data_IF_502124443175
#
_entry.id   IF_502124443175
#
_cell.length_a   1.000
_cell.length_b   1.000
_cell.length_c   1.000
_cell.angle_alpha   90.00
_cell.angle_beta   90.00
_cell.angle_gamma   90.00
#
_symmetry.space_group_name_H-M   'P 1'
#
loop_
_entity.id
_entity.type
_entity.pdbx_description
1 polymer ?
#
# COMPACT_ATOMS: atom_id res chain seq x y z
N UNK A 1 -7.10 -14.51 4.51
CA UNK A 1 -7.96 -13.44 5.15
C UNK A 1 -7.26 -11.65 4.93
N UNK A 2 -5.60 -11.82 5.56
CA UNK A 2 -5.14 -10.72 5.40
C UNK A 2 -4.08 -11.00 3.91
N UNK A 3 -3.85 -11.82 3.29
CA UNK A 3 -3.57 -12.14 1.95
C UNK A 3 -4.13 -11.88 1.20
N UNK A 4 -5.84 -12.39 0.85
CA UNK A 4 -6.63 -11.76 -0.01
C UNK A 4 -6.67 -10.20 0.12
N UNK A 5 -6.45 -9.61 1.21
CA UNK A 5 -6.70 -7.71 1.27
C UNK A 5 -4.90 -7.65 0.60
N UNK A 6 -4.61 -8.29 0.59
CA UNK A 6 -2.72 -7.56 0.11
C UNK A 6 -3.21 -7.76 -1.23
N UNK A 7 -3.77 -8.76 -1.88
CA UNK A 7 -3.81 -9.14 -3.66
C UNK A 7 -4.57 -7.76 -3.63
N UNK A 8 -5.70 -7.46 -3.55
CA UNK A 8 -6.57 -6.88 -3.32
C UNK A 8 -6.02 -5.62 -4.07
N UNK A 9 -5.41 -4.86 -2.83
CA UNK A 9 -4.69 -3.84 -2.31
C UNK A 9 -3.58 -3.42 -3.45
N UNK A 10 -2.86 -4.95 -3.92
CA UNK A 10 -1.89 -4.78 -4.95
C UNK A 10 -2.30 -4.56 -6.48
N UNK A 11 -3.51 -5.06 -6.47
CA UNK A 11 -4.27 -5.15 -8.06
C UNK A 11 -4.88 -3.20 -8.20
N UNK A 12 -5.52 -2.94 -7.02
CA UNK A 12 -5.80 -1.72 -6.85
C UNK A 12 -5.08 -0.66 -7.21
N UNK A 13 -3.67 -0.98 -6.20
CA UNK A 13 -2.56 0.26 -6.34
C UNK A 13 -1.95 0.13 -7.66
N UNK A 14 -1.89 -0.57 -8.40
CA UNK A 14 -0.84 -0.95 -9.81
C UNK A 14 0.18 -1.90 -9.34
N UNK A 15 -0.29 -3.26 -10.08
CA UNK A 15 1.15 -4.65 -9.47
C UNK A 15 2.94 -4.01 -9.66
N UNK A 16 2.79 -2.72 -11.17
CA UNK A 16 4.31 -2.29 -10.96
C UNK A 16 4.98 -2.12 -10.03
N UNK A 17 4.47 -1.16 -9.51
CA UNK A 17 4.60 -1.03 -7.90
C UNK A 17 4.89 -1.81 -6.91
N UNK A 18 5.24 -3.28 -7.04
CA UNK A 18 5.24 -4.22 -6.65
C UNK A 18 6.02 -5.45 -7.07
N UNK A 19 7.20 -6.01 -6.38
CA UNK A 19 8.40 -6.83 -7.28
C UNK A 19 7.36 -7.83 -7.43
N UNK A 20 7.69 -8.41 -8.68
CA UNK A 20 6.93 -9.62 -9.69
C UNK A 20 7.82 -10.96 -8.84
N UNK A 21 7.40 -11.57 -7.93
CA UNK A 21 8.49 -13.14 -7.72
C UNK A 21 7.19 -14.45 -8.08
N UNK A 22 5.98 -14.07 -8.41
CA UNK A 22 5.13 -15.12 -9.05
C UNK A 22 4.31 -14.76 -10.09
N UNK A 23 3.72 -15.25 -11.27
CA UNK A 23 3.40 -14.84 -12.04
C UNK A 23 2.27 -13.97 -12.67
N UNK A 24 1.40 -13.92 -11.46
CA UNK A 24 0.08 -13.07 -11.55
C UNK A 24 0.00 -12.90 -9.70
N UNK A 25 -1.10 -12.17 -9.43
CA UNK A 25 -1.34 -11.30 -8.13
C UNK A 25 -2.01 -12.85 -7.38
N UNK A 26 -2.51 -13.23 -8.01
CA UNK A 26 -3.73 -14.29 -7.82
C UNK A 26 -2.60 -15.48 -7.20
N UNK A 27 -1.28 -15.97 -7.99
CA UNK A 27 -0.88 -16.79 -7.52
C UNK A 27 -0.08 -16.77 -6.27
N UNK A 28 0.27 -15.73 -5.80
CA UNK A 28 0.87 -15.64 -4.34
C UNK A 28 0.29 -15.90 -3.05
N UNK A 29 1.12 -16.59 -2.75
CA UNK A 29 0.51 -17.70 -0.97
C UNK A 29 1.09 -16.49 0.02
N UNK A 30 2.14 -16.03 -0.34
CA UNK A 30 2.74 -15.12 0.54
C UNK A 30 2.75 -13.96 0.61
N UNK A 31 2.44 -12.36 1.74
CA UNK A 31 2.78 -11.23 1.17
C UNK A 31 4.25 -10.61 0.22
N UNK A 32 5.46 -11.29 1.10
CA UNK A 32 7.04 -11.00 0.57
C UNK A 32 6.59 -11.40 -1.25
N UNK A 33 6.28 -12.13 -2.00
CA UNK A 33 5.89 -12.61 -3.07
C UNK A 33 5.10 -11.62 -3.65
N UNK A 34 4.53 -10.08 -2.99
CA UNK A 34 4.12 -9.30 -4.00
C UNK A 34 4.74 -7.61 -2.76
N UNK A 35 6.07 -8.21 -2.90
CA UNK A 35 6.45 -7.07 -1.51
C UNK A 35 6.54 -5.72 -2.56
N UNK A 36 6.13 -4.35 -1.74
CA UNK A 36 6.54 -2.83 -2.16
C UNK A 36 8.00 -2.79 -2.96
N UNK A 37 8.28 -2.47 -4.22
CA UNK A 37 9.20 -1.79 -5.04
C UNK A 37 9.77 -0.46 -4.56
N UNK A 38 10.13 -0.44 -3.45
CA UNK A 38 10.91 1.00 -3.46
C UNK A 38 11.60 2.18 -4.34
N UNK A 39 12.12 1.51 -5.26
CA UNK A 39 13.05 2.45 -6.26
C UNK A 39 11.75 2.64 -7.50
N UNK A 40 10.75 1.61 -7.51
CA UNK A 40 9.31 2.12 -8.27
C UNK A 40 8.61 3.19 -7.86
N UNK A 41 8.17 3.12 -6.77
CA UNK A 41 7.34 3.87 -6.27
C UNK A 41 8.18 5.45 -5.89
N UNK A 42 9.45 5.32 -5.63
CA UNK A 42 10.25 6.82 -5.20
C UNK A 42 9.81 7.47 -6.75
N UNK A 43 10.41 6.97 -8.08
CA UNK A 43 10.41 7.18 -9.00
C UNK A 43 9.12 7.82 -9.42
N UNK A 44 7.56 7.68 -9.17
CA UNK A 44 6.66 7.42 -9.69
C UNK A 44 5.06 8.51 -8.70
N UNK A 45 5.59 8.58 -7.23
CA UNK A 45 4.84 9.25 -6.03
C UNK A 45 4.42 10.75 -6.33
N UNK A 46 5.39 11.53 -6.92
CA UNK A 46 5.11 12.81 -6.52
C UNK A 46 4.06 12.66 -8.01
N UNK A 47 3.87 12.03 -9.19
CA UNK A 47 3.60 12.09 -10.00
C UNK A 47 2.06 11.44 -9.79
N UNK A 48 1.49 10.80 -8.65
CA UNK A 48 0.70 10.22 -8.16
C UNK A 48 -0.25 10.91 -8.02
N UNK A 49 -2.03 10.87 -8.00
CA UNK A 49 -2.94 11.62 -7.25
C UNK A 49 -2.70 11.40 -6.14
N UNK A 50 -3.38 12.80 -4.81
CA UNK A 50 -3.39 12.67 -3.69
C UNK A 50 -3.84 11.35 -2.71
N UNK A 51 -4.78 10.89 -3.13
CA UNK A 51 -5.25 9.64 -3.16
C UNK A 51 -4.49 8.05 -3.42
N UNK A 52 -3.76 8.30 -4.65
CA UNK A 52 -2.92 6.96 -4.96
C UNK A 52 -2.07 7.24 -4.10
N UNK A 53 -1.38 8.48 -3.80
CA UNK A 53 0.03 8.41 -3.65
C UNK A 53 -0.16 7.80 -2.08
N UNK A 54 -1.16 8.29 -0.95
CA UNK A 54 -2.17 7.90 0.31
C UNK A 54 -2.06 6.19 0.44
N UNK A 55 -2.67 5.73 -0.52
CA UNK A 55 -3.27 4.24 -0.77
C UNK A 55 -1.98 3.71 -0.71
N UNK A 56 -0.57 3.95 -1.71
CA UNK A 56 0.72 3.20 -2.15
C UNK A 56 1.42 3.34 -0.44
N UNK A 57 1.66 4.79 -0.17
CA UNK A 57 2.08 4.27 0.93
C UNK A 57 1.37 3.85 2.46
N UNK A 58 -0.03 4.02 2.30
CA UNK A 58 -0.53 2.70 3.03
C UNK A 58 -0.71 1.44 2.77
N UNK A 59 -0.24 0.93 1.53
CA UNK A 59 0.00 -0.50 1.55
C UNK A 59 1.27 -0.73 1.93
N UNK A 60 2.67 0.10 1.48
CA UNK A 60 3.57 -0.20 2.11
C UNK A 60 3.64 -0.35 3.23
N UNK A 61 3.22 0.67 4.71
CA UNK A 61 2.89 0.78 6.12
C UNK A 61 2.90 -0.49 6.22
N UNK A 62 1.78 -1.27 5.43
CA UNK A 62 1.11 -2.77 5.94
C UNK A 62 2.35 -3.91 5.74
N UNK A 63 2.83 -3.66 5.02
CA UNK A 63 3.96 -4.65 4.56
C UNK A 63 5.22 -4.58 5.78
N UNK A 64 5.67 -3.19 5.92
CA UNK A 64 6.61 -2.74 6.98
C UNK A 64 6.44 -1.69 7.58
N UNK A 65 6.24 -2.17 9.30
CA UNK A 65 5.78 -1.25 9.70
C UNK A 65 7.09 -0.43 10.48
N UNK A 66 8.17 -0.85 10.03
CA UNK A 66 9.72 0.38 10.33
C UNK A 66 9.74 1.51 9.35
N UNK A 67 9.18 1.02 8.10
CA UNK A 67 8.97 1.96 6.88
C UNK A 67 8.15 2.96 7.98
N UNK A 68 8.60 4.12 8.61
CA UNK A 68 7.92 5.21 8.36
C UNK A 68 7.81 5.87 7.71
N UNK A 69 6.31 6.03 7.59
CA UNK A 69 5.67 7.16 6.18
C UNK A 69 6.93 7.76 5.49
N UNK A 70 7.83 6.78 4.82
CA UNK A 70 8.77 7.90 3.94
C UNK A 70 8.64 8.26 2.45
N UNK A 71 7.67 7.61 2.14
CA UNK A 71 7.00 8.72 1.16
C UNK A 71 6.22 9.54 0.96
N UNK A 72 5.52 9.52 2.50
CA UNK A 72 5.09 10.94 2.78
C UNK A 72 5.44 11.98 3.04
N UNK A 73 6.86 11.79 3.50
CA UNK A 73 8.02 12.87 4.12
C UNK A 73 8.53 13.39 3.22
N UNK A 74 8.52 12.72 2.06
CA UNK A 74 9.49 13.30 0.62
C UNK A 74 8.16 14.14 0.23
N UNK A 75 7.13 13.85 0.32
CA UNK A 75 5.65 14.89 -0.24
C UNK A 75 5.82 16.16 0.53
N UNK A 76 6.28 16.27 1.24
CA UNK A 76 6.05 17.41 2.71
C UNK A 76 4.56 17.03 2.95
N UNK A 77 4.15 16.31 2.92
CA UNK A 77 2.56 15.55 3.46
C UNK A 77 3.02 15.11 4.55
N UNK A 78 2.45 15.67 5.39
CA UNK A 78 2.73 15.54 6.81
C UNK A 78 1.50 15.26 7.28
N UNK A 79 1.02 13.37 6.78
CA UNK A 79 -0.26 12.73 7.17
C UNK A 79 -0.07 12.79 8.56
N UNK A 80 -0.63 12.46 9.42
CA UNK A 80 -0.51 12.38 11.09
C UNK A 80 -0.99 11.50 11.57
N UNK A 81 -2.47 11.09 10.89
CA UNK A 81 -3.54 10.01 11.71
C UNK A 81 -4.22 9.45 10.67
N UNK A 82 -5.14 8.29 10.96
CA UNK A 82 -6.09 7.74 10.61
C UNK A 82 -7.30 8.15 9.33
N UNK A 83 -7.44 9.61 10.35
CA UNK A 83 -8.46 10.02 9.70
C UNK A 83 -7.93 10.88 8.60
N UNK A 84 -6.84 11.10 8.35
CA UNK A 84 -6.23 12.27 6.95
C UNK A 84 -6.08 10.72 5.99
N UNK A 85 -5.90 10.04 6.46
CA UNK A 85 -5.70 8.75 5.25
C UNK A 85 -7.09 8.49 5.13
N UNK A 86 -8.36 8.40 6.22
CA UNK A 86 -9.90 8.13 5.43
C UNK A 86 -9.64 8.80 4.68
N UNK A 87 -9.80 10.51 4.79
CA UNK A 87 -10.07 11.50 3.92
C UNK A 87 -9.36 11.24 2.70
N UNK A 88 -8.44 11.17 2.59
CA UNK A 88 -7.79 11.11 0.92
C UNK A 88 -7.93 9.78 0.31
N UNK A 89 -9.02 8.76 0.92
CA UNK A 89 -8.97 7.55 0.16
C UNK A 89 -10.43 7.51 -0.54
N UNK A 90 -10.58 6.81 -1.68
CA UNK A 90 -11.98 6.43 -2.37
C UNK A 90 -13.13 5.31 -1.40
N UNK A 91 -14.27 5.09 -1.84
CA UNK A 91 -14.38 3.93 -1.59
C UNK A 91 -13.86 2.42 -0.89
N UNK A 92 -13.25 2.24 -2.22
CA UNK A 92 -12.72 0.79 -2.58
C UNK A 92 -11.23 0.65 -1.92
N UNK A 93 -10.28 1.75 -1.48
CA UNK A 93 -9.10 2.01 -1.28
C UNK A 93 -9.99 1.88 0.39
N UNK A 94 -10.63 2.74 0.68
CA UNK A 94 -10.79 2.55 2.29
C UNK A 94 -11.45 1.22 2.45
N UNK A 95 -12.21 0.26 1.78
CA UNK A 95 -12.03 -1.11 1.97
C UNK A 95 -11.03 -1.63 2.02
N UNK A 96 -10.20 -1.86 1.17
CA UNK A 96 -8.81 -2.65 1.25
C UNK A 96 -7.67 -2.41 2.43
N UNK A 97 -8.07 -0.89 2.96
CA UNK A 97 -6.81 -0.62 4.37
C UNK A 97 -7.69 -1.00 5.31
N UNK A 98 -9.14 -0.84 5.36
CA UNK A 98 -10.29 -1.55 6.27
C UNK A 98 -9.72 -2.91 7.00
N UNK A 99 -9.80 -3.84 5.66
CA UNK A 99 -9.39 -4.92 5.57
C UNK A 99 -7.97 -5.55 5.95
N UNK A 100 -7.21 -4.42 5.86
CA UNK A 100 -5.91 -4.75 6.26
C UNK A 100 -5.48 -4.91 7.43
N UNK A 101 -6.42 -3.96 8.01
CA UNK A 101 -6.42 -2.99 9.51
C UNK A 101 -6.87 -4.66 10.28
N UNK A 102 -8.12 -5.38 9.60
CA UNK A 102 -8.95 -6.08 10.50
C UNK A 102 -8.30 -7.50 10.50
N UNK A 103 -7.54 -7.64 9.49
CA UNK A 103 -6.81 -8.80 9.27
C UNK A 103 -5.46 -8.95 9.75
N UNK A 104 -5.25 -7.94 10.14
CA UNK A 104 -3.46 -7.52 10.57
C UNK A 104 -2.94 -8.46 11.15
N UNK A 105 -2.02 -9.32 11.18
CA UNK A 105 -1.53 -10.40 11.51
C UNK A 105 -0.42 -9.89 12.76
N UNK A 106 -0.15 -8.95 13.26
CA UNK A 106 0.77 -8.63 13.95
C UNK A 106 2.32 -8.86 13.37
N UNK A 107 2.73 -7.80 12.67
CA UNK A 107 4.40 -8.06 12.58
C UNK A 107 5.03 -7.37 13.62
#
# INVERSE_FOLDING_TARGET
MFLEAWKHGVRLAGPEYFNVLVPDVDAATDKNQRRPNREAIEAVIDALGSGESVFLDSMYSFYNSEVRHMLLESLDRKMVNICDIAAALDGERKEVIGDLLRYYPGW
#
